data_IF_401663765215
#
_entry.id   IF_401663765215
#
_cell.length_a   1.000
_cell.length_b   1.000
_cell.length_c   1.000
_cell.angle_alpha   90.00
_cell.angle_beta   90.00
_cell.angle_gamma   90.00
#
_symmetry.space_group_name_H-M   'P 1'
#
loop_
_entity.id
_entity.type
_entity.pdbx_description
1 polymer ?
#
# COMPACT_ATOMS: atom_id res chain seq x y z
N UNK A 1 32.68 6.35 10.25
CA UNK A 1 33.04 8.05 10.56
C UNK A 1 32.26 8.25 8.58
N UNK A 2 30.65 8.33 8.74
CA UNK A 2 30.09 8.75 7.71
C UNK A 2 28.93 9.71 8.19
N UNK A 3 28.20 10.04 9.57
CA UNK A 3 27.13 10.66 9.86
C UNK A 3 27.78 12.04 9.61
N UNK A 4 28.60 12.65 9.29
CA UNK A 4 28.80 14.06 9.55
C UNK A 4 28.96 14.88 8.26
N UNK A 5 28.58 14.25 7.11
CA UNK A 5 28.26 14.58 5.67
C UNK A 5 27.01 14.99 4.98
N UNK A 6 25.90 13.89 5.44
CA UNK A 6 24.63 14.00 5.71
C UNK A 6 23.99 15.67 6.07
N UNK A 7 24.54 16.06 7.25
CA UNK A 7 24.36 17.41 7.55
C UNK A 7 24.01 18.04 6.80
N UNK A 8 25.34 18.49 6.15
CA UNK A 8 25.85 20.09 5.61
C UNK A 8 24.98 20.12 4.28
N UNK A 9 24.50 18.48 3.77
CA UNK A 9 23.85 19.12 2.16
C UNK A 9 22.28 19.22 2.61
N UNK A 10 21.41 18.70 4.04
CA UNK A 10 20.17 18.94 4.35
C UNK A 10 20.22 20.64 4.30
N UNK A 11 21.54 21.14 5.37
CA UNK A 11 21.13 22.59 5.20
C UNK A 11 20.98 23.71 4.23
N UNK A 12 21.94 22.92 3.17
CA UNK A 12 22.24 23.63 2.05
C UNK A 12 20.64 23.50 1.27
N UNK A 13 20.07 22.21 1.14
CA UNK A 13 18.93 22.18 0.14
C UNK A 13 17.93 23.14 1.14
N UNK A 14 17.98 22.83 2.49
CA UNK A 14 16.76 23.94 3.14
C UNK A 14 17.38 25.28 2.73
N UNK A 15 18.20 26.32 3.02
CA UNK A 15 18.54 27.42 2.40
C UNK A 15 18.12 27.40 1.00
N UNK A 16 18.46 26.99 0.18
CA UNK A 16 17.68 27.16 -1.39
C UNK A 16 16.40 26.53 -1.53
N UNK A 17 15.83 26.11 -0.68
CA UNK A 17 14.29 25.72 -0.58
C UNK A 17 13.68 27.28 0.21
N UNK A 18 14.37 27.36 0.95
CA UNK A 18 14.25 28.69 1.65
C UNK A 18 14.19 30.10 0.86
N UNK A 19 15.32 30.19 0.22
CA UNK A 19 15.55 31.30 -0.67
C UNK A 19 14.42 31.43 -2.30
N UNK A 20 14.40 30.40 -2.63
CA UNK A 20 12.95 30.01 -3.22
C UNK A 20 11.79 30.50 -3.19
N UNK A 21 11.49 30.30 -1.79
CA UNK A 21 9.98 30.22 -1.05
C UNK A 21 10.26 32.08 -0.98
N UNK A 22 11.32 32.88 -0.77
CA UNK A 22 11.12 34.19 -0.42
C UNK A 22 10.83 34.86 -1.37
N UNK A 23 11.34 34.40 -2.45
CA UNK A 23 10.88 35.37 -4.09
C UNK A 23 10.30 35.17 -4.94
N UNK A 24 8.88 34.87 -4.23
CA UNK A 24 7.44 34.00 -4.94
C UNK A 24 6.71 34.45 -4.58
N UNK A 25 5.59 35.55 -4.13
CA UNK A 25 4.35 35.72 -3.91
C UNK A 25 3.47 35.03 -2.81
N UNK A 26 4.40 34.97 -1.75
CA UNK A 26 4.37 33.93 -0.13
C UNK A 26 2.84 33.99 -0.11
N UNK A 27 2.01 35.39 -0.69
CA UNK A 27 0.79 34.86 -0.13
C UNK A 27 0.09 33.56 -0.96
N UNK A 28 0.22 33.32 -2.43
CA UNK A 28 -0.22 32.07 -3.45
C UNK A 28 -0.13 31.28 -3.12
N UNK A 29 1.84 31.10 -3.06
CA UNK A 29 2.20 29.96 -2.67
C UNK A 29 1.82 28.96 -1.40
N UNK A 30 1.23 29.94 -0.29
CA UNK A 30 1.24 29.20 1.10
C UNK A 30 -0.21 28.72 0.90
N UNK A 31 -1.30 29.66 -0.03
CA UNK A 31 -2.55 29.05 -0.46
C UNK A 31 -2.52 27.81 -0.93
N UNK A 32 -1.81 27.62 -1.96
CA UNK A 32 -1.74 26.57 -2.85
C UNK A 32 -1.14 24.81 -1.99
N UNK A 33 -0.04 25.63 -1.07
CA UNK A 33 0.15 24.36 0.17
C UNK A 33 -0.94 24.16 1.00
N UNK A 34 -1.74 24.93 1.48
CA UNK A 34 -2.46 25.01 2.37
C UNK A 34 -3.56 23.75 1.78
N UNK A 35 -3.92 24.06 -0.29
CA UNK A 35 -4.70 23.37 -0.43
C UNK A 35 -4.50 22.14 -0.53
N UNK A 36 -3.36 21.64 -0.69
CA UNK A 36 -2.68 20.61 -1.39
C UNK A 36 -2.37 19.96 0.04
N UNK A 37 -2.71 20.32 1.22
CA UNK A 37 -2.18 19.84 2.29
C UNK A 37 -3.72 19.10 3.28
N UNK A 38 -4.90 20.20 2.95
CA UNK A 38 -6.40 19.75 2.84
C UNK A 38 -6.91 18.27 2.38
N UNK A 39 -6.07 18.33 0.76
CA UNK A 39 -6.68 16.81 0.10
C UNK A 39 -5.96 16.02 0.15
N UNK A 40 -4.50 16.47 0.96
CA UNK A 40 -4.17 15.22 1.25
C UNK A 40 -4.46 14.70 2.50
N UNK A 41 -5.00 16.00 3.22
CA UNK A 41 -5.34 15.20 4.63
C UNK A 41 -7.00 14.23 4.73
N UNK A 42 -7.90 15.18 3.62
CA UNK A 42 -8.85 14.67 3.21
C UNK A 42 -9.20 13.12 2.41
N UNK A 43 -7.58 13.28 1.45
CA UNK A 43 -7.58 11.84 1.08
C UNK A 43 -7.03 10.26 1.88
N UNK A 44 -6.39 10.90 3.16
CA UNK A 44 -5.70 10.08 4.26
C UNK A 44 -7.36 9.73 4.97
N UNK A 45 -8.00 10.73 5.45
CA UNK A 45 -8.81 10.59 6.59
C UNK A 45 -10.45 9.83 5.61
N UNK A 46 -10.61 10.11 4.37
CA UNK A 46 -11.43 8.79 3.25
C UNK A 46 -10.98 7.42 3.40
N UNK A 47 -9.66 7.78 3.10
CA UNK A 47 -8.92 6.11 3.11
C UNK A 47 -9.22 5.52 4.58
N UNK A 48 -8.95 6.40 5.68
CA UNK A 48 -9.57 5.70 6.77
C UNK A 48 -10.87 5.03 7.42
N UNK A 49 -11.87 6.36 6.66
CA UNK A 49 -13.15 5.38 6.83
C UNK A 49 -13.45 4.17 6.25
N UNK A 50 -13.02 4.17 4.79
CA UNK A 50 -13.21 3.18 4.65
C UNK A 50 -12.64 1.55 5.04
N UNK A 51 -10.95 1.94 5.40
CA UNK A 51 -10.47 0.76 5.74
C UNK A 51 -11.32 0.18 7.43
N UNK A 52 -12.43 1.39 8.15
CA UNK A 52 -12.79 0.84 9.28
C UNK A 52 -14.29 -0.01 8.89
N UNK A 53 -14.87 0.82 7.52
CA UNK A 53 -16.07 0.13 7.34
C UNK A 53 -15.61 -0.87 6.90
N UNK A 54 -14.72 -1.66 6.05
CA UNK A 54 -14.29 -2.58 5.58
C UNK A 54 -13.88 -3.65 6.70
N UNK A 55 -13.26 -3.30 8.04
CA UNK A 55 -13.07 -4.21 8.90
C UNK A 55 -14.81 -4.49 9.92
N UNK A 56 -15.60 -3.50 9.70
CA UNK A 56 -16.83 -3.92 10.49
C UNK A 56 -17.89 -4.93 9.44
N UNK A 57 -17.47 -5.36 8.04
CA UNK A 57 -17.82 -6.16 7.24
C UNK A 57 -17.32 -7.85 7.47
N UNK A 58 -16.08 -7.77 8.35
CA UNK A 58 -15.68 -8.98 8.40
C UNK A 58 -16.20 -9.97 9.79
N UNK A 59 -16.61 -11.05 9.49
CA UNK A 59 -17.48 -11.78 10.09
C UNK A 59 -16.17 -11.95 11.68
N UNK A 60 -16.23 -11.24 12.09
CA UNK A 60 -15.43 -11.13 13.68
C UNK A 60 -16.40 -9.77 14.34
N UNK A 61 -16.44 -9.92 15.71
CA UNK A 61 -16.78 -9.27 16.59
C UNK A 61 -16.32 -7.93 16.40
N UNK A 62 -17.08 -6.80 16.86
CA UNK A 62 -16.73 -5.39 16.53
C UNK A 62 -15.43 -5.08 17.52
N UNK A 63 -15.74 -5.31 18.52
CA UNK A 63 -14.77 -5.30 19.99
C UNK A 63 -13.11 -5.93 19.18
N UNK A 64 -12.90 -6.90 18.76
CA UNK A 64 -11.75 -7.05 17.91
C UNK A 64 -11.20 -6.42 16.55
N UNK A 65 -12.26 -6.24 15.74
CA UNK A 65 -12.15 -5.51 14.67
C UNK A 65 -11.75 -4.01 14.68
N UNK A 66 -11.80 -3.30 15.63
CA UNK A 66 -11.46 -1.85 15.87
C UNK A 66 -10.39 -1.50 16.14
N UNK A 67 -9.63 -2.87 16.91
CA UNK A 67 -7.83 -3.07 17.27
C UNK A 67 -6.67 -3.26 16.46
N UNK A 68 -7.61 -4.04 15.03
CA UNK A 68 -6.76 -4.05 13.92
C UNK A 68 -5.92 -3.11 12.78
N UNK A 69 -4.77 -3.35 13.01
CA UNK A 69 -4.19 -2.65 12.33
C UNK A 69 -4.80 -2.95 10.50
N UNK A 70 -3.98 -1.17 9.99
CA UNK A 70 -4.68 -1.43 8.45
C UNK A 70 -4.01 -2.70 7.53
N UNK A 71 -2.75 -3.01 7.89
CA UNK A 71 -2.00 -4.46 6.80
C UNK A 71 -3.06 -5.60 7.19
N UNK A 72 -3.33 -5.56 8.72
CA UNK A 72 -4.04 -6.87 8.91
C UNK A 72 -5.21 -6.97 8.72
N UNK A 73 -6.15 -5.82 8.80
CA UNK A 73 -7.45 -5.89 8.08
C UNK A 73 -7.16 -6.12 6.43
N UNK A 74 -6.61 -5.77 5.51
CA UNK A 74 -6.30 -6.29 4.00
C UNK A 74 -5.94 -7.81 4.12
N UNK A 75 -5.40 -8.01 4.82
CA UNK A 75 -4.74 -9.64 5.18
C UNK A 75 -5.92 -10.42 5.52
N UNK A 76 -7.02 -9.95 5.80
CA UNK A 76 -7.71 -10.85 6.81
C UNK A 76 -9.13 -11.10 5.67
N UNK A 77 -9.32 -9.59 4.94
CA UNK A 77 -9.86 -9.67 3.74
C UNK A 77 -9.71 -10.25 2.83
N UNK A 78 -8.64 -10.17 2.30
CA UNK A 78 -8.36 -11.28 1.50
C UNK A 78 -8.19 -12.70 1.33
N UNK A 79 -7.66 -13.07 2.97
CA UNK A 79 -7.73 -14.57 3.52
C UNK A 79 -9.44 -14.99 3.42
N UNK A 80 -10.56 -14.17 3.60
CA UNK A 80 -11.86 -14.18 3.75
C UNK A 80 -12.00 -14.56 2.74
N UNK A 81 -12.21 -13.44 1.42
CA UNK A 81 -12.64 -14.22 -0.17
C UNK A 81 -12.06 -15.14 -0.43
N UNK A 82 -11.05 -15.37 -0.96
CA UNK A 82 -10.35 -16.72 -0.71
C UNK A 82 -10.95 -18.01 -0.15
N UNK A 83 -10.63 -18.18 1.01
CA UNK A 83 -11.85 -18.55 1.73
C UNK A 83 -13.27 -19.49 1.91
N UNK A 84 -13.47 -18.25 1.13
CA UNK A 84 -15.37 -17.88 0.62
C UNK A 84 -15.36 -18.44 -1.03
N UNK A 85 -14.39 -18.23 -1.39
CA UNK A 85 -13.93 -18.80 -3.19
C UNK A 85 -13.73 -20.18 -3.22
N UNK A 86 -12.66 -20.98 -2.17
CA UNK A 86 -12.88 -22.16 -2.02
C UNK A 86 -13.89 -22.99 -1.97
N UNK A 87 -14.43 -22.50 -0.77
CA UNK A 87 -15.92 -23.46 -0.11
C UNK A 87 -16.78 -23.01 -1.21
N UNK A 88 -16.70 -22.50 -2.19
CA UNK A 88 -17.78 -22.48 -3.59
C UNK A 88 -17.39 -22.95 -4.40
N UNK A 89 -16.46 -23.06 -5.26
CA UNK A 89 -15.25 -23.89 -6.16
C UNK A 89 -14.73 -25.16 -5.74
N UNK A 90 -14.45 -25.56 -4.83
CA UNK A 90 -13.31 -26.15 -4.81
C UNK A 90 -11.86 -26.35 -4.96
N UNK A 91 -11.85 -25.70 -5.82
CA UNK A 91 -9.94 -25.19 -6.12
C UNK A 91 -9.89 -23.64 -6.77
N UNK A 92 -8.73 -22.96 -5.78
CA UNK A 92 -9.30 -21.74 -6.09
C UNK A 92 -7.72 -21.77 -7.14
N UNK A 93 -8.05 -20.40 -8.09
CA UNK A 93 -7.13 -20.45 -9.60
C UNK A 93 -5.57 -20.20 -8.87
N UNK A 94 -5.60 -19.31 -7.77
CA UNK A 94 -4.70 -19.62 -7.19
C UNK A 94 -3.10 -20.35 -6.84
N UNK A 95 -3.94 -21.63 -6.65
CA UNK A 95 -3.36 -22.97 -6.90
C UNK A 95 -2.58 -23.74 -7.98
N UNK A 96 -3.09 -22.98 -9.23
CA UNK A 96 -2.54 -23.70 -10.66
C UNK A 96 -1.75 -23.18 -11.08
N UNK A 97 -0.66 -22.65 -10.62
CA UNK A 97 0.92 -22.30 -10.99
C UNK A 97 1.68 -22.72 -9.78
N UNK A 98 2.09 -23.74 -10.63
CA UNK A 98 3.75 -24.13 -9.81
C UNK A 98 3.59 -25.78 -10.41
N UNK A 99 3.06 -26.42 -11.47
CA UNK A 99 3.64 -27.24 -12.52
C UNK A 99 4.36 -27.06 -13.18
N UNK A 100 5.90 -27.12 -13.18
CA UNK A 100 6.76 -27.16 -14.19
C UNK A 100 6.45 -28.19 -15.52
N UNK A 101 6.44 -27.45 -16.37
CA UNK A 101 6.04 -28.28 -17.69
C UNK A 101 7.60 -29.38 -17.91
N UNK A 102 6.82 -30.42 -17.50
CA UNK A 102 7.92 -31.61 -17.20
C UNK A 102 8.42 -32.09 -18.50
N UNK A 103 9.14 -31.89 -19.50
CA UNK A 103 9.53 -31.98 -20.59
C UNK A 103 10.19 -33.50 -20.37
N UNK A 104 9.42 -34.51 -20.83
CA UNK A 104 9.54 -35.40 -20.70
C UNK A 104 10.21 -35.58 -22.80
N UNK A 105 11.24 -35.51 -22.44
CA UNK A 105 11.99 -35.93 -24.19
C UNK A 105 11.87 -37.39 -23.74
N UNK A 106 11.52 -38.23 -24.71
CA UNK A 106 10.97 -39.37 -25.06
C UNK A 106 11.52 -39.29 -25.99
N UNK A 107 12.81 -39.68 -26.41
CA UNK A 107 13.39 -39.89 -27.72
C UNK A 107 12.87 -41.54 -27.82
N UNK A 108 11.87 -41.90 -29.33
CA UNK A 108 11.64 -43.16 -29.48
C UNK A 108 12.26 -43.04 -31.05
N UNK A 109 13.61 -43.71 -30.99
CA UNK A 109 13.37 -45.18 -31.06
C UNK A 109 13.82 -45.38 -32.52
N UNK A 110 14.96 -45.67 -33.38
CA UNK A 110 15.54 -46.53 -34.39
C UNK A 110 14.58 -47.40 -34.75
N UNK A 111 14.18 -47.42 -36.34
CA UNK A 111 14.66 -48.44 -37.16
C UNK A 111 14.26 -48.16 -38.49
#
# INVERSE_FOLDING_TARGET
MEKKVMGCFYLGFYYVRLLLCIRGNSSILELRKEKSRDAARSRRGKENYEFYELAKMLPLPAAITSQLDKASIIRLTISYLRLRDFSSHGDPPWNREDSPPNKSVKVKEEK
#
